data_IF_802562792968
#
_entry.id   IF_802562792968
#
_cell.length_a   1.000
_cell.length_b   1.000
_cell.length_c   1.000
_cell.angle_alpha   90.00
_cell.angle_beta   90.00
_cell.angle_gamma   90.00
#
_symmetry.space_group_name_H-M   'P 1'
#
loop_
_entity.id
_entity.type
_entity.pdbx_description
1 polymer ?
#
# COMPACT_ATOMS: atom_id res chain seq x y z
N UNK A 1 -70.65 -4.34 -49.55
CA UNK A 1 -69.03 -4.34 -50.36
C UNK A 1 -68.43 -3.49 -49.15
N UNK A 2 -67.29 -4.29 -48.84
CA UNK A 2 -66.34 -4.33 -47.31
C UNK A 2 -65.93 -2.73 -47.09
N UNK A 3 -66.59 -2.25 -46.04
CA UNK A 3 -65.32 -1.08 -45.37
C UNK A 3 -63.63 -1.67 -45.13
N UNK A 4 -63.05 -1.00 -45.49
CA UNK A 4 -61.48 -1.35 -45.29
C UNK A 4 -61.02 -0.30 -44.46
N UNK A 5 -61.38 0.07 -43.16
CA UNK A 5 -60.53 0.88 -42.22
C UNK A 5 -59.04 0.04 -41.96
N UNK A 6 -58.00 1.16 -42.72
CA UNK A 6 -56.51 0.63 -42.18
C UNK A 6 -56.56 1.78 -40.72
N UNK A 7 -56.09 0.24 -40.21
CA UNK A 7 -55.01 1.40 -38.58
C UNK A 7 -54.08 1.03 -38.48
N UNK A 8 -53.59 2.17 -38.23
CA UNK A 8 -51.84 2.32 -38.20
C UNK A 8 -51.88 2.14 -36.93
N UNK A 9 -51.14 0.90 -36.71
CA UNK A 9 -50.39 0.26 -35.23
C UNK A 9 -49.24 1.71 -34.91
N UNK A 10 -49.14 2.33 -34.31
CA UNK A 10 -48.13 3.13 -33.50
C UNK A 10 -47.78 1.86 -32.63
N UNK A 11 -46.60 1.20 -32.89
CA UNK A 11 -46.15 0.10 -31.73
C UNK A 11 -44.84 1.16 -31.56
N UNK A 12 -45.22 1.54 -29.95
CA UNK A 12 -44.19 2.64 -29.30
C UNK A 12 -43.31 1.45 -28.75
N UNK A 13 -41.75 1.58 -29.32
CA UNK A 13 -40.81 0.96 -28.59
C UNK A 13 -40.06 1.81 -27.41
N UNK A 14 -40.62 1.37 -25.91
CA UNK A 14 -40.14 1.89 -24.90
C UNK A 14 -39.08 1.66 -24.84
N UNK A 15 -37.79 2.12 -25.35
CA UNK A 15 -36.71 2.28 -24.60
C UNK A 15 -36.26 2.22 -23.12
N UNK A 16 -36.82 1.12 -22.69
CA UNK A 16 -36.10 1.09 -21.29
C UNK A 16 -33.97 1.15 -21.62
N UNK A 17 -33.94 2.36 -20.58
CA UNK A 17 -32.80 2.95 -20.79
C UNK A 17 -32.03 2.15 -19.36
N UNK A 18 -31.88 1.08 -19.64
CA UNK A 18 -30.83 0.84 -18.60
C UNK A 18 -30.22 1.57 -18.26
N UNK A 19 -30.00 1.98 -17.05
CA UNK A 19 -29.07 2.88 -16.45
C UNK A 19 -26.95 2.20 -16.36
N UNK A 20 -26.59 2.28 -17.30
CA UNK A 20 -25.59 2.61 -17.55
C UNK A 20 -24.87 2.41 -16.09
N UNK A 21 -24.72 1.50 -15.15
CA UNK A 21 -23.55 1.83 -13.75
C UNK A 21 -22.25 1.81 -14.27
N UNK A 22 -21.79 3.30 -14.03
CA UNK A 22 -20.96 3.94 -14.37
C UNK A 22 -20.02 3.24 -13.51
N UNK A 23 -19.41 2.38 -14.08
CA UNK A 23 -17.87 1.78 -13.54
C UNK A 23 -17.20 2.73 -13.18
N UNK A 24 -16.99 2.83 -11.41
CA UNK A 24 -16.05 4.11 -11.19
C UNK A 24 -14.91 3.65 -12.07
N UNK A 25 -14.52 4.40 -13.43
CA UNK A 25 -13.07 4.81 -13.89
C UNK A 25 -12.28 5.98 -13.28
N UNK A 26 -10.92 5.56 -13.52
CA UNK A 26 -9.93 6.09 -13.35
C UNK A 26 -10.05 7.60 -14.50
N UNK A 27 -9.79 8.81 -13.59
CA UNK A 27 -10.36 9.81 -14.18
C UNK A 27 -9.03 10.27 -13.65
N UNK A 28 -8.48 11.83 -14.43
CA UNK A 28 -7.11 12.55 -14.28
C UNK A 28 -7.69 13.25 -12.97
N UNK A 29 -8.79 13.50 -12.47
CA UNK A 29 -9.27 14.18 -11.31
C UNK A 29 -9.14 13.46 -9.73
N UNK A 30 -8.96 11.98 -9.77
CA UNK A 30 -9.06 11.61 -9.18
C UNK A 30 -7.56 10.57 -9.12
N UNK A 31 -7.15 10.50 -9.86
CA UNK A 31 -5.37 10.63 -9.63
C UNK A 31 -5.01 11.76 -8.99
N UNK A 32 -5.49 12.86 -9.44
CA UNK A 32 -4.96 14.13 -8.79
C UNK A 32 -4.91 14.70 -7.74
N UNK A 33 -6.35 14.07 -7.27
CA UNK A 33 -6.44 13.96 -5.78
C UNK A 33 -6.26 13.46 -5.06
N UNK A 34 -5.68 11.28 -5.82
CA UNK A 34 -4.95 10.86 -4.45
C UNK A 34 -3.64 11.18 -4.20
N UNK A 35 -2.88 11.64 -5.18
CA UNK A 35 -1.21 11.97 -5.46
C UNK A 35 -1.17 13.24 -4.75
N UNK A 36 -1.85 14.18 -4.75
CA UNK A 36 -1.88 15.73 -4.07
C UNK A 36 -2.23 15.39 -2.39
N UNK A 37 -3.13 14.28 -2.00
CA UNK A 37 -2.99 14.04 -0.99
C UNK A 37 -2.27 13.30 -0.41
N UNK A 38 -1.96 12.67 -0.56
CA UNK A 38 -0.44 11.85 -0.23
C UNK A 38 0.89 12.62 -0.44
N UNK A 39 1.51 13.30 -0.87
CA UNK A 39 2.57 14.52 -1.05
C UNK A 39 2.37 15.34 0.23
N UNK A 40 0.99 15.76 0.10
CA UNK A 40 0.42 16.96 1.82
C UNK A 40 0.70 15.85 3.07
N UNK A 41 -0.02 14.64 2.67
CA UNK A 41 0.25 14.15 4.14
C UNK A 41 1.69 13.55 4.81
N UNK A 42 2.55 13.06 3.55
CA UNK A 42 3.69 12.56 3.77
C UNK A 42 4.88 13.92 3.99
N UNK A 43 4.79 14.80 3.50
CA UNK A 43 5.61 16.14 3.84
C UNK A 43 4.99 16.50 5.43
N UNK A 44 3.44 16.86 5.61
CA UNK A 44 3.22 16.83 6.89
C UNK A 44 3.75 16.39 7.88
N UNK A 45 3.85 15.09 7.98
CA UNK A 45 4.07 14.40 8.81
C UNK A 45 5.78 14.18 9.11
N UNK A 46 6.84 13.87 7.27
CA UNK A 46 7.91 14.57 8.11
C UNK A 46 8.74 15.86 8.32
N UNK A 47 7.30 16.73 8.65
CA UNK A 47 7.96 18.39 8.57
C UNK A 47 7.63 17.97 10.76
N UNK A 48 6.68 17.17 10.84
CA UNK A 48 6.37 17.16 12.30
C UNK A 48 6.85 16.26 12.99
N UNK A 49 7.14 15.60 12.48
CA UNK A 49 7.99 14.03 13.17
C UNK A 49 9.39 13.80 13.12
N UNK A 50 9.89 14.41 11.55
CA UNK A 50 11.12 13.72 11.57
C UNK A 50 12.17 14.60 12.34
N UNK A 51 12.02 15.54 12.65
CA UNK A 51 13.01 16.24 14.06
C UNK A 51 13.57 15.77 14.95
N UNK A 52 12.14 15.46 15.71
CA UNK A 52 11.67 15.29 17.13
C UNK A 52 12.62 13.36 17.30
N UNK A 53 12.51 13.06 16.02
CA UNK A 53 12.66 11.37 15.79
C UNK A 53 14.23 11.21 15.94
N UNK A 54 15.06 12.00 14.70
CA UNK A 54 16.48 12.08 14.89
C UNK A 54 16.84 13.08 15.85
N UNK A 55 16.40 13.55 16.36
CA UNK A 55 17.26 14.21 17.90
C UNK A 55 16.86 12.75 19.12
N UNK A 56 15.76 11.83 19.19
CA UNK A 56 15.93 10.97 19.77
C UNK A 56 17.03 9.97 19.66
N UNK A 57 16.83 9.35 18.57
CA UNK A 57 18.08 8.62 17.82
C UNK A 57 19.99 9.58 18.33
N UNK A 58 20.13 10.34 18.86
CA UNK A 58 21.03 11.13 18.83
C UNK A 58 21.83 11.68 17.11
N UNK A 59 20.81 11.72 16.21
CA UNK A 59 21.30 11.62 14.93
C UNK A 59 21.35 13.18 14.15
N UNK A 60 22.42 13.34 14.02
CA UNK A 60 22.05 15.06 13.69
C UNK A 60 22.00 15.32 11.87
N UNK A 61 22.60 14.48 11.37
CA UNK A 61 21.93 14.15 9.83
C UNK A 61 22.18 12.62 9.15
N UNK A 62 21.11 12.66 8.80
CA UNK A 62 20.22 11.45 7.79
C UNK A 62 20.47 11.58 6.19
N UNK A 63 21.19 10.86 5.58
CA UNK A 63 21.56 10.73 4.45
C UNK A 63 20.84 9.67 4.12
N UNK A 64 20.01 9.97 3.02
CA UNK A 64 19.09 8.74 1.66
C UNK A 64 19.87 9.05 0.59
N UNK A 65 20.74 8.13 0.19
CA UNK A 65 21.17 7.86 -1.31
C UNK A 65 20.37 6.82 -2.04
N UNK A 66 20.30 7.64 -3.47
CA UNK A 66 19.59 6.63 -4.33
C UNK A 66 20.05 7.31 -5.54
N UNK A 67 20.14 5.83 -5.93
CA UNK A 67 20.54 6.04 -7.83
C UNK A 67 19.62 5.48 -9.26
N UNK A 68 20.03 6.01 -10.00
CA UNK A 68 19.36 5.33 -11.41
C UNK A 68 18.88 3.61 -11.51
N UNK A 69 17.92 3.26 -11.71
CA UNK A 69 17.71 1.82 -11.31
C UNK A 69 17.72 0.87 -10.48
N UNK A 70 17.89 2.16 -9.58
CA UNK A 70 18.08 1.16 -7.85
C UNK A 70 17.89 2.36 -6.88
N UNK A 71 16.50 2.82 -6.68
CA UNK A 71 16.20 3.93 -5.68
C UNK A 71 16.09 3.21 -4.19
N UNK A 72 17.05 4.41 -3.39
CA UNK A 72 16.43 3.94 -2.08
C UNK A 72 14.72 3.77 -1.64
N UNK A 73 14.03 2.59 -1.57
CA UNK A 73 12.89 2.33 -0.95
C UNK A 73 12.59 3.43 -0.06
N UNK A 74 13.44 3.95 0.78
CA UNK A 74 12.42 5.44 1.59
C UNK A 74 12.14 6.54 1.16
N UNK A 75 12.62 6.72 -0.27
CA UNK A 75 12.50 7.74 -1.43
C UNK A 75 11.22 7.79 -1.15
N UNK A 76 10.40 7.01 -1.10
CA UNK A 76 8.78 6.97 -1.42
C UNK A 76 8.24 7.67 -0.03
N UNK A 77 8.63 7.71 1.03
CA UNK A 77 8.13 8.29 2.14
C UNK A 77 8.92 10.29 1.64
N UNK A 78 9.32 10.78 0.84
CA UNK A 78 9.99 11.74 1.15
C UNK A 78 10.07 12.51 -0.43
N UNK A 79 8.88 12.15 -0.96
CA UNK A 79 8.58 12.50 -2.78
C UNK A 79 9.32 11.91 -3.78
N UNK A 80 9.28 10.56 -3.83
CA UNK A 80 9.11 9.27 -4.45
C UNK A 80 7.89 8.99 -5.59
N UNK A 81 8.32 8.46 -6.56
CA UNK A 81 7.23 8.50 -7.84
C UNK A 81 6.83 9.16 -7.84
N UNK A 82 7.44 10.76 -9.04
CA UNK A 82 6.17 11.83 -9.20
C UNK A 82 6.58 13.16 -8.74
N UNK A 83 6.94 13.20 -7.82
CA UNK A 83 7.55 14.56 -7.08
C UNK A 83 9.13 14.90 -8.06
N UNK A 84 9.95 13.46 -7.64
CA UNK A 84 11.38 14.21 -7.75
C UNK A 84 11.67 14.26 -9.11
N UNK A 85 10.74 14.09 -9.59
CA UNK A 85 11.52 13.51 -11.27
C UNK A 85 11.97 11.83 -11.39
N UNK A 86 12.65 12.03 -12.51
CA UNK A 86 13.20 10.77 -12.17
C UNK A 86 14.43 10.36 -11.80
N UNK A 87 14.58 8.87 -11.01
CA UNK A 87 15.44 8.80 -9.41
C UNK A 87 17.16 9.43 -9.54
N UNK A 88 17.72 10.31 -10.31
CA UNK A 88 18.81 10.79 -10.92
C UNK A 88 19.57 9.72 -10.75
N UNK A 89 20.78 10.00 -11.74
CA UNK A 89 22.36 9.37 -11.88
C UNK A 89 22.57 8.67 -10.50
N UNK A 90 22.85 9.72 -9.54
CA UNK A 90 22.97 9.54 -8.34
C UNK A 90 22.52 10.74 -7.19
N UNK A 91 21.37 10.44 -6.31
CA UNK A 91 20.58 11.91 -5.76
C UNK A 91 21.27 11.49 -4.07
N UNK A 92 21.01 12.53 -3.59
CA UNK A 92 21.09 12.55 -2.02
C UNK A 92 20.04 13.38 -1.18
N UNK A 93 19.10 13.04 -0.52
CA UNK A 93 18.19 13.65 0.25
C UNK A 93 18.66 13.51 1.52
N UNK A 94 18.96 14.88 2.12
CA UNK A 94 19.54 15.25 3.44
C UNK A 94 18.71 15.86 4.70
N UNK A 95 18.74 15.22 5.43
CA UNK A 95 17.89 15.35 6.35
C UNK A 95 19.14 15.60 7.58
N UNK A 96 19.05 17.64 8.43
CA UNK A 96 19.59 17.96 9.07
C UNK A 96 19.04 19.12 10.83
N UNK A 97 19.63 18.32 11.63
CA UNK A 97 19.29 18.85 12.82
C UNK A 97 20.37 20.05 13.13
N UNK A 98 19.98 21.41 12.53
CA UNK A 98 20.81 22.77 12.72
C UNK A 98 20.81 22.82 14.38
N UNK A 99 20.57 22.56 15.20
CA UNK A 99 20.28 22.50 17.07
C UNK A 99 19.24 23.21 17.26
N UNK A 100 19.44 23.81 18.48
CA UNK A 100 18.19 24.18 19.28
C UNK A 100 17.53 25.26 18.93
N UNK A 101 16.40 25.44 18.63
CA UNK A 101 15.41 26.96 18.42
C UNK A 101 15.25 26.44 16.54
N UNK A 102 15.78 25.92 16.00
CA UNK A 102 16.28 25.24 14.46
C UNK A 102 14.95 24.58 13.99
N UNK A 103 14.44 24.61 13.00
CA UNK A 103 12.85 23.64 11.96
C UNK A 103 14.51 23.00 11.33
N UNK A 104 13.48 21.34 10.83
CA UNK A 104 14.33 20.37 9.66
C UNK A 104 14.82 21.37 8.72
N UNK A 105 16.11 20.89 8.78
CA UNK A 105 16.90 21.71 7.63
C UNK A 105 16.32 20.45 6.16
N UNK A 106 15.81 20.93 5.23
CA UNK A 106 16.48 19.27 4.12
C UNK A 106 16.86 20.00 2.72
N UNK A 107 17.41 19.21 2.17
CA UNK A 107 18.20 19.02 0.95
C UNK A 107 18.12 18.02 0.07
N UNK A 108 18.27 18.91 -1.21
CA UNK A 108 17.76 17.31 -2.39
C UNK A 108 19.29 18.03 -3.39
N UNK A 109 20.36 16.93 -3.06
CA UNK A 109 21.67 16.89 -4.27
C UNK A 109 21.20 16.01 -5.44
N UNK A 110 20.97 16.55 -6.47
CA UNK A 110 20.89 15.37 -7.62
C UNK A 110 20.79 16.08 -9.12
N UNK A 111 20.24 15.12 -9.75
CA UNK A 111 20.13 15.09 -11.37
C UNK A 111 18.85 15.01 -11.21
N UNK A 112 17.97 15.28 -12.24
CA UNK A 112 16.61 15.21 -12.65
C UNK A 112 15.95 15.79 -11.32
N UNK A 113 15.65 16.45 -10.92
CA UNK A 113 15.50 16.99 -9.75
C UNK A 113 14.06 18.05 -10.26
N UNK A 114 12.84 17.43 -9.66
CA UNK A 114 11.70 17.73 -10.00
C UNK A 114 11.32 19.55 -9.31
N UNK A 115 10.81 20.69 -9.60
CA UNK A 115 10.34 21.54 -8.41
C UNK A 115 8.96 21.14 -8.02
N UNK A 116 8.26 19.76 -7.60
CA UNK A 116 7.80 19.98 -6.92
C UNK A 116 8.18 19.12 -5.74
N UNK A 117 9.48 18.70 -5.79
CA UNK A 117 10.03 18.77 -4.66
C UNK A 117 10.38 19.88 -3.44
N UNK A 118 10.50 21.43 -3.78
CA UNK A 118 10.05 22.09 -2.57
C UNK A 118 9.07 21.98 -1.74
N UNK A 119 8.06 21.19 -2.11
CA UNK A 119 6.98 20.38 -0.54
C UNK A 119 8.05 19.93 0.37
N UNK A 120 8.71 19.10 -0.18
CA UNK A 120 9.63 17.92 0.74
C UNK A 120 11.34 18.77 1.20
N UNK A 121 11.62 19.39 0.43
CA UNK A 121 13.15 19.81 0.29
C UNK A 121 13.22 21.46 0.12
N UNK A 122 13.91 22.14 1.23
CA UNK A 122 13.72 23.90 1.45
C UNK A 122 15.12 23.96 0.46
N UNK A 123 16.09 22.73 -0.08
CA UNK A 123 16.89 23.43 -0.88
C UNK A 123 17.29 22.58 -2.03
N UNK A 124 17.50 22.55 -3.59
CA UNK A 124 17.21 21.89 -4.80
C UNK A 124 18.77 22.42 -5.11
N UNK A 125 19.73 20.95 -5.20
CA UNK A 125 20.81 21.65 -5.77
C UNK A 125 21.20 20.47 -7.06
N UNK A 126 20.86 21.07 -8.12
CA UNK A 126 21.29 20.40 -9.57
C UNK A 126 22.64 20.28 -9.94
N UNK A 127 23.21 19.37 -9.93
CA UNK A 127 24.83 19.03 -10.39
C UNK A 127 24.68 18.85 -11.81
N UNK A 128 26.33 19.37 -12.32
CA UNK A 128 26.44 18.50 -13.66
C UNK A 128 27.40 17.81 -14.04
N UNK A 129 28.49 17.65 -14.66
CA UNK A 129 29.33 16.63 -14.99
C UNK A 129 30.48 16.55 -13.42
N UNK A 130 30.44 17.62 -12.95
CA UNK A 130 31.41 17.56 -12.13
C UNK A 130 30.50 16.02 -10.92
N UNK A 131 29.50 15.86 -10.96
CA UNK A 131 28.44 15.17 -9.85
C UNK A 131 28.39 15.44 -8.41
N UNK A 132 27.59 14.22 -7.78
CA UNK A 132 27.04 14.61 -6.59
C UNK A 132 28.33 14.48 -5.47
N UNK A 133 29.60 14.13 -5.58
CA UNK A 133 30.64 14.18 -4.77
C UNK A 133 31.14 15.14 -4.20
N UNK A 134 31.54 16.55 -5.06
CA UNK A 134 31.89 17.83 -4.34
C UNK A 134 31.10 18.33 -3.49
N UNK A 135 29.95 17.99 -3.82
CA UNK A 135 28.24 18.90 -3.18
C UNK A 135 27.95 18.05 -2.09
N UNK A 136 27.93 17.15 -1.79
CA UNK A 136 27.69 16.12 -0.59
C UNK A 136 28.90 16.18 0.22
N UNK A 137 30.15 16.88 -0.25
CA UNK A 137 31.30 16.70 0.41
C UNK A 137 31.19 18.38 1.31
N UNK A 138 31.29 19.11 0.10
CA UNK A 138 30.74 20.90 1.32
C UNK A 138 29.53 20.89 1.92
N UNK A 139 28.91 20.13 1.54
CA UNK A 139 27.09 20.30 2.39
C UNK A 139 27.57 19.45 3.88
N UNK A 140 28.43 18.53 3.85
CA UNK A 140 28.48 17.94 5.06
C UNK A 140 29.74 18.62 5.77
N UNK A 141 31.16 18.99 5.57
CA UNK A 141 31.78 19.95 5.72
C UNK A 141 31.67 21.14 6.87
N UNK A 142 30.53 21.94 5.79
CA UNK A 142 30.39 23.05 5.98
C UNK A 142 28.91 23.19 7.67
N UNK A 143 28.60 21.78 7.61
CA UNK A 143 27.27 21.43 8.89
C UNK A 143 28.35 20.52 9.88
N UNK A 144 29.32 20.07 9.76
CA UNK A 144 30.24 18.81 10.91
C UNK A 144 29.25 18.45 11.99
N UNK A 145 28.09 17.52 11.28
CA UNK A 145 27.36 16.58 11.64
C UNK A 145 28.58 15.31 12.75
N UNK A 146 28.01 15.39 13.83
CA UNK A 146 28.59 14.32 14.72
C UNK A 146 28.03 13.07 14.45
N UNK A 147 26.99 12.53 14.51
CA UNK A 147 26.45 11.44 13.79
C UNK A 147 25.80 11.72 12.73
N UNK A 148 25.93 10.45 11.48
CA UNK A 148 25.26 10.31 10.51
C UNK A 148 24.68 9.50 10.35
N UNK A 149 23.23 9.28 9.87
CA UNK A 149 22.69 8.44 9.69
C UNK A 149 22.66 7.71 8.53
N UNK A 150 22.53 6.41 8.06
CA UNK A 150 22.54 6.42 6.54
C UNK A 150 21.48 4.61 6.54
N UNK A 151 20.82 4.86 5.45
CA UNK A 151 20.02 3.65 5.22
C UNK A 151 20.89 1.91 4.87
N UNK A 152 21.32 1.80 6.08
CA UNK A 152 21.67 0.22 6.28
C UNK A 152 21.31 -0.73 7.31
N UNK A 153 20.72 -1.65 6.85
CA UNK A 153 20.01 -2.40 7.73
C UNK A 153 20.18 -4.12 7.64
N UNK A 154 20.79 -4.78 8.97
CA UNK A 154 20.34 -6.55 8.52
C UNK A 154 18.96 -7.00 8.79
N UNK A 155 17.81 -6.19 9.35
CA UNK A 155 16.91 -6.84 10.01
C UNK A 155 15.52 -6.52 8.66
N UNK A 156 15.82 -4.63 8.67
CA UNK A 156 14.42 -3.64 7.91
C UNK A 156 14.98 -3.45 6.65
N UNK A 157 14.38 -4.01 5.71
CA UNK A 157 14.86 -3.76 4.60
C UNK A 157 14.53 -2.76 3.49
N UNK A 158 13.41 -2.37 4.24
CA UNK A 158 13.33 -0.36 3.84
C UNK A 158 14.22 0.24 4.45
N UNK A 159 14.56 -0.21 5.65
CA UNK A 159 16.13 0.29 5.87
C UNK A 159 17.34 0.12 5.30
N UNK A 160 17.67 -0.59 4.57
CA UNK A 160 18.56 -1.10 3.59
C UNK A 160 18.79 -0.79 2.36
N UNK A 161 18.15 0.02 1.77
CA UNK A 161 18.18 0.97 0.43
C UNK A 161 20.28 1.02 -0.02
N UNK A 162 20.60 1.42 0.72
CA UNK A 162 22.16 1.55 0.38
C UNK A 162 22.91 0.22 -0.56
N UNK A 163 22.79 0.01 -2.07
CA UNK A 163 23.70 -0.57 -2.24
C UNK A 163 25.42 -0.77 -2.66
N UNK A 164 25.72 -1.60 -2.53
CA UNK A 164 27.60 -2.07 -1.79
C UNK A 164 28.17 -0.71 -2.60
N UNK A 165 27.83 -0.47 -4.13
CA UNK A 165 28.95 0.53 -4.77
C UNK A 165 28.15 1.94 -4.27
N UNK A 166 26.85 2.21 -3.54
CA UNK A 166 26.31 3.40 -3.68
C UNK A 166 27.30 3.46 -2.08
N UNK A 167 27.70 2.45 -0.97
CA UNK A 167 28.31 2.67 0.04
C UNK A 167 29.55 3.29 0.02
N UNK A 168 30.88 2.60 -1.35
CA UNK A 168 31.95 2.50 -1.34
C UNK A 168 32.12 4.20 -2.07
N UNK A 169 30.93 4.46 -3.10
CA UNK A 169 30.74 6.37 -3.20
C UNK A 169 30.84 6.78 -2.30
N UNK A 170 29.79 6.94 -1.40
CA UNK A 170 29.45 7.52 -0.30
C UNK A 170 31.02 8.16 0.73
N UNK A 171 31.77 6.84 1.25
CA UNK A 171 32.81 6.53 1.90
C UNK A 171 33.56 7.41 1.32
N UNK A 172 34.10 7.55 0.33
CA UNK A 172 35.11 7.82 -0.87
C UNK A 172 34.31 9.54 -0.83
N UNK A 173 33.34 9.94 -0.98
CA UNK A 173 32.56 11.40 -1.37
C UNK A 173 32.63 12.18 -0.06
N UNK A 174 33.09 11.50 1.64
CA UNK A 174 32.78 12.21 2.65
C UNK A 174 33.79 12.31 3.43
N UNK A 175 34.75 10.57 3.35
CA UNK A 175 35.95 10.84 3.68
C UNK A 175 36.48 10.58 5.44
N UNK A 176 37.20 10.63 5.91
CA UNK A 176 37.55 11.20 7.51
C UNK A 176 37.20 12.87 7.69
N UNK A 177 36.73 12.76 9.12
CA UNK A 177 36.44 12.54 10.24
C UNK A 177 35.00 11.34 10.18
N UNK A 178 34.49 11.69 8.83
CA UNK A 178 32.65 11.74 8.49
C UNK A 178 32.17 10.50 8.32
N UNK A 179 32.82 9.57 7.40
CA UNK A 179 32.79 8.08 7.36
C UNK A 179 33.05 7.72 8.51
N UNK A 180 33.66 8.00 9.86
CA UNK A 180 33.87 7.29 10.82
C UNK A 180 32.60 7.35 12.18
N UNK A 181 31.76 8.52 11.79
CA UNK A 181 30.52 8.69 12.36
C UNK A 181 29.02 8.53 11.65
N UNK A 182 29.39 7.29 10.63
CA UNK A 182 28.36 6.80 9.83
C UNK A 182 27.57 5.91 11.07
N UNK A 183 26.00 5.76 11.01
CA UNK A 183 25.33 4.89 11.79
C UNK A 183 24.22 4.28 11.37
N UNK A 184 23.57 3.53 11.12
CA UNK A 184 22.34 2.91 10.91
C UNK A 184 21.65 3.47 11.32
N UNK A 185 20.34 3.90 9.81
CA UNK A 185 18.79 4.54 10.03
C UNK A 185 17.89 3.35 10.95
N UNK A 186 18.12 2.37 10.83
CA UNK A 186 17.13 1.13 11.11
C UNK A 186 16.02 1.97 12.19
N UNK A 187 16.72 2.11 13.75
CA UNK A 187 15.82 2.24 14.95
C UNK A 187 15.05 4.05 14.32
N UNK A 188 15.81 5.04 13.83
CA UNK A 188 15.17 5.70 13.36
C UNK A 188 14.12 5.66 12.42
N UNK A 189 14.00 4.37 11.36
CA UNK A 189 13.36 4.53 10.18
C UNK A 189 12.17 3.73 10.92
N UNK A 190 12.42 2.62 11.55
CA UNK A 190 10.71 2.04 12.60
C UNK A 190 10.57 2.84 13.31
N UNK A 191 10.39 3.81 14.14
CA UNK A 191 10.28 4.69 14.82
C UNK A 191 9.22 5.95 13.70
N UNK A 192 10.16 6.53 12.43
CA UNK A 192 9.49 7.31 11.81
C UNK A 192 7.94 6.92 10.98
N UNK A 193 8.45 5.24 10.36
CA UNK A 193 7.37 4.89 9.96
C UNK A 193 6.09 4.11 11.25
N UNK A 194 6.22 3.92 12.43
CA UNK A 194 5.32 3.00 13.00
C UNK A 194 4.84 4.76 13.41
N UNK A 195 5.02 6.00 13.58
CA UNK A 195 4.28 7.14 13.90
C UNK A 195 3.40 8.00 12.79
N UNK A 196 2.38 7.26 13.15
CA UNK A 196 1.05 7.88 12.50
C UNK A 196 0.15 8.99 12.77
N UNK A 197 0.08 10.06 11.68
CA UNK A 197 -0.58 10.60 11.95
C UNK A 197 -2.42 10.56 11.54
N UNK A 198 -3.17 11.90 12.35
CA UNK A 198 -4.80 11.54 11.98
C UNK A 198 -5.24 11.24 10.37
N UNK A 199 -4.14 11.95 9.92
CA UNK A 199 -4.57 12.14 8.27
C UNK A 199 -4.25 10.65 7.58
N UNK A 200 -3.14 10.24 8.10
CA UNK A 200 -2.64 8.41 7.55
C UNK A 200 -3.66 7.88 8.12
N UNK A 201 -4.33 7.86 9.15
CA UNK A 201 -5.00 6.66 9.53
C UNK A 201 -6.40 6.82 8.86
N UNK A 202 -6.84 7.99 8.26
CA UNK A 202 -8.10 8.02 8.03
C UNK A 202 -7.93 7.47 5.84
N UNK A 203 -6.43 7.37 5.83
CA UNK A 203 -6.73 7.04 4.32
C UNK A 203 -6.32 5.59 4.50
N UNK A 204 -6.15 5.05 5.37
CA UNK A 204 -6.03 3.61 6.50
C UNK A 204 -7.15 2.47 6.23
N UNK A 205 -8.21 3.55 7.02
CA UNK A 205 -9.31 3.66 7.00
C UNK A 205 -10.76 3.51 5.79
N UNK A 206 -9.57 4.18 4.75
CA UNK A 206 -10.34 4.41 3.69
C UNK A 206 -10.18 3.20 2.34
N UNK A 207 -9.12 2.59 2.91
CA UNK A 207 -7.76 1.71 2.09
C UNK A 207 -8.80 0.43 2.53
N UNK A 208 -8.87 -0.14 3.68
CA UNK A 208 -9.35 -1.00 4.43
C UNK A 208 -11.03 -1.05 4.33
N UNK A 209 -11.56 -0.37 4.12
CA UNK A 209 -13.20 -0.43 3.67
C UNK A 209 -13.51 -0.71 1.63
N UNK A 210 -12.21 -0.07 1.18
CA UNK A 210 -11.93 -0.47 -0.40
C UNK A 210 -11.62 -1.64 -0.23
N UNK A 211 -10.57 -2.10 0.34
CA UNK A 211 -9.94 -4.07 0.23
C UNK A 211 -11.31 -4.66 0.74
N UNK A 212 -12.27 -4.40 1.74
CA UNK A 212 -12.85 -5.27 2.35
C UNK A 212 -14.12 -5.12 1.20
N UNK A 213 -14.55 -4.26 0.22
CA UNK A 213 -15.65 -4.14 -0.76
C UNK A 213 -15.48 -5.21 -1.66
N UNK A 214 -13.82 -5.02 -2.32
CA UNK A 214 -13.43 -5.75 -3.66
C UNK A 214 -13.84 -7.42 -2.97
N UNK A 215 -13.11 -7.65 -1.70
CA UNK A 215 -12.82 -8.73 -1.12
C UNK A 215 -14.36 -9.83 -1.01
N UNK A 216 -15.39 -8.70 -0.45
CA UNK A 216 -16.86 -9.17 -0.14
C UNK A 216 -17.61 -9.48 -1.92
N UNK A 217 -17.45 -8.73 -2.81
CA UNK A 217 -17.50 -9.12 -4.21
C UNK A 217 -16.69 -10.40 -4.97
N UNK A 218 -15.36 -10.29 -4.74
CA UNK A 218 -15.04 -11.59 -5.21
C UNK A 218 -15.38 -12.92 -4.26
N UNK A 219 -15.80 -13.16 -3.09
CA UNK A 219 -15.49 -14.00 -2.54
C UNK A 219 -17.39 -14.51 -2.39
N UNK A 220 -18.33 -13.95 -3.34
CA UNK A 220 -19.63 -13.94 -3.49
C UNK A 220 -20.06 -14.72 -4.85
N UNK A 221 -21.34 -14.85 -5.27
CA UNK A 221 -22.13 -15.45 -6.29
C UNK A 221 -21.98 -14.36 -7.68
N UNK A 222 -21.34 -13.18 -7.51
CA UNK A 222 -21.39 -11.93 -8.28
C UNK A 222 -19.95 -12.69 -8.87
N UNK A 223 -19.18 -13.07 -8.52
CA UNK A 223 -17.95 -13.89 -8.91
C UNK A 223 -17.72 -15.12 -9.55
N UNK A 224 -17.82 -16.26 -8.18
CA UNK A 224 -18.06 -17.24 -7.68
C UNK A 224 -19.21 -18.22 -8.15
N UNK A 225 -19.18 -19.13 -9.48
CA UNK A 225 -19.85 -19.71 -9.45
C UNK A 225 -19.53 -21.66 -9.28
N UNK A 226 -19.82 -22.03 -8.57
CA UNK A 226 -19.21 -23.46 -8.20
C UNK A 226 -19.45 -24.38 -9.65
N UNK A 227 -18.39 -25.15 -9.45
CA UNK A 227 -18.25 -26.15 -10.68
C UNK A 227 -17.93 -25.28 -11.89
N UNK A 228 -17.76 -23.71 -12.13
CA UNK A 228 -17.56 -23.36 -12.92
C UNK A 228 -16.10 -22.34 -13.11
N UNK A 229 -16.18 -21.73 -12.17
CA UNK A 229 -15.13 -20.48 -12.05
C UNK A 229 -13.67 -21.39 -11.13
N UNK A 230 -12.73 -20.74 -11.69
CA UNK A 230 -11.41 -21.14 -11.08
C UNK A 230 -11.25 -20.18 -10.00
N UNK A 231 -9.87 -20.73 -9.26
CA UNK A 231 -9.07 -19.80 -7.95
C UNK A 231 -8.96 -18.56 -8.95
N UNK A 232 -8.06 -19.09 -9.82
CA UNK A 232 -7.40 -17.35 -11.00
C UNK A 232 -8.42 -16.84 -11.66
N UNK A 233 -9.43 -17.14 -11.67
CA UNK A 233 -10.67 -16.26 -12.24
C UNK A 233 -11.25 -14.93 -11.52
N UNK A 234 -11.35 -15.74 -10.24
CA UNK A 234 -11.48 -14.61 -8.71
C UNK A 234 -9.87 -13.74 -9.07
N UNK A 235 -9.09 -14.58 -8.73
CA UNK A 235 -7.71 -13.39 -8.84
C UNK A 235 -7.89 -12.60 -9.78
N UNK A 236 -8.04 -12.86 -11.04
CA UNK A 236 -8.07 -12.18 -12.51
C UNK A 236 -9.05 -10.89 -12.27
N UNK A 237 -10.57 -10.99 -11.62
CA UNK A 237 -11.15 -10.25 -11.25
C UNK A 237 -11.02 -9.61 -10.57
N UNK A 238 -10.55 -9.60 -9.29
CA UNK A 238 -9.81 -9.01 -8.11
C UNK A 238 -9.34 -7.58 -8.46
N UNK A 239 -7.92 -8.65 -9.58
CA UNK A 239 -7.21 -7.39 -10.52
C UNK A 239 -7.89 -6.29 -11.24
N UNK A 240 -8.70 -6.78 -12.10
CA UNK A 240 -8.89 -6.02 -12.73
C UNK A 240 -10.16 -4.97 -11.92
N UNK A 241 -10.61 -5.16 -10.72
CA UNK A 241 -11.61 -4.58 -9.71
C UNK A 241 -10.63 -3.36 -8.98
N UNK A 242 -9.33 -3.76 -8.91
CA UNK A 242 -8.43 -2.40 -8.14
C UNK A 242 -8.34 -1.42 -9.13
N UNK A 243 -7.71 -1.78 -10.40
CA UNK A 243 -7.55 -1.36 -11.47
C UNK A 243 -8.54 -0.36 -11.99
N UNK A 244 -9.83 -0.88 -12.36
CA UNK A 244 -10.79 0.06 -12.37
C UNK A 244 -11.30 1.11 -11.53
N UNK A 245 -11.33 1.21 -10.31
CA UNK A 245 -11.41 1.70 -8.89
C UNK A 245 -10.15 2.95 -9.06
N UNK A 246 -8.88 2.68 -9.67
CA UNK A 246 -7.53 3.41 -10.31
C UNK A 246 -7.17 3.73 -8.59
N UNK A 247 -6.86 2.80 -7.78
CA UNK A 247 -6.00 2.40 -6.76
C UNK A 247 -4.69 2.02 -6.85
N UNK A 248 -3.63 2.06 -6.62
CA UNK A 248 -2.63 1.62 -6.94
C UNK A 248 -2.04 0.34 -6.57
N UNK A 249 -0.92 -0.53 -6.87
CA UNK A 249 -0.77 -1.14 -6.71
C UNK A 249 0.13 -1.68 -5.24
N UNK A 250 -0.14 -2.77 -4.66
CA UNK A 250 0.52 -3.09 -3.51
C UNK A 250 1.11 -4.41 -3.66
N UNK A 251 0.56 -5.23 -3.60
CA UNK A 251 0.82 -7.00 -3.90
C UNK A 251 -0.40 -7.31 -4.92
N UNK A 252 -0.51 -8.42 -5.54
CA UNK A 252 -1.29 -9.15 -6.46
C UNK A 252 -1.57 -10.44 -5.26
N UNK A 253 -3.26 -10.04 -5.30
CA UNK A 253 -4.18 -11.13 -4.47
C UNK A 253 -3.60 -12.74 -4.21
N UNK A 254 -3.12 -12.86 -3.27
CA UNK A 254 -3.00 -14.75 -3.07
C UNK A 254 -4.39 -15.20 -2.76
N UNK A 255 -4.36 -16.60 -3.34
CA UNK A 255 -5.92 -16.88 -3.31
C UNK A 255 -5.57 -18.68 -2.92
N UNK A 256 -5.87 -18.98 -2.16
CA UNK A 256 -6.35 -20.96 -1.85
C UNK A 256 -7.45 -21.14 -1.36
N UNK A 257 -7.56 -22.52 -1.36
CA UNK A 257 -8.72 -23.43 -1.50
C UNK A 257 -8.37 -24.76 -0.43
N UNK A 258 -9.31 -24.72 0.73
CA UNK A 258 -9.32 -26.11 1.46
C UNK A 258 -10.28 -27.08 1.37
N UNK A 259 -10.41 -28.13 0.48
CA UNK A 259 -10.95 -29.41 0.51
C UNK A 259 -11.24 -30.40 1.09
N UNK A 260 -12.56 -30.68 1.21
CA UNK A 260 -12.71 -31.96 2.18
C UNK A 260 -12.04 -33.13 1.98
N UNK A 261 -11.05 -33.75 2.51
CA UNK A 261 -10.43 -34.54 2.70
C UNK A 261 -9.26 -34.39 3.16
N UNK A 262 -8.51 -33.03 3.38
CA UNK A 262 -7.37 -32.51 3.81
C UNK A 262 -6.49 -31.83 2.25
N UNK A 263 -7.26 -31.36 1.76
CA UNK A 263 -6.25 -31.13 0.24
C UNK A 263 -6.51 -29.88 0.26
N UNK A 264 -5.32 -29.05 0.23
CA UNK A 264 -5.05 -27.46 0.17
C UNK A 264 -4.81 -27.31 -1.39
N UNK A 265 -5.24 -26.82 -1.83
CA UNK A 265 -4.90 -26.40 -3.60
C UNK A 265 -4.81 -24.66 -3.65
N UNK A 266 -3.56 -24.05 -4.23
CA UNK A 266 -3.32 -22.82 -4.38
C UNK A 266 -3.15 -22.48 -6.03
N UNK A 267 -3.08 -21.11 -5.89
CA UNK A 267 -3.09 -20.54 -7.63
C UNK A 267 -2.32 -21.35 -8.87
N UNK A 268 -1.33 -21.91 -8.58
CA UNK A 268 -0.49 -22.98 -9.20
C UNK A 268 -1.28 -23.93 -9.89
N UNK A 269 -2.22 -24.64 -8.65
CA UNK A 269 -3.09 -25.74 -9.02
C UNK A 269 -4.26 -25.26 -10.29
N UNK A 270 -4.40 -23.96 -10.28
CA UNK A 270 -5.80 -23.09 -10.91
C UNK A 270 -7.20 -23.91 -10.55
N UNK A 271 -7.56 -24.90 -9.16
CA UNK A 271 -8.58 -25.64 -9.63
C UNK A 271 -9.89 -24.60 -9.49
N UNK A 272 -10.90 -25.39 -10.11
CA UNK A 272 -12.63 -25.17 -10.17
C UNK A 272 -12.84 -25.22 -8.60
N UNK A 273 -13.20 -24.35 -8.41
CA UNK A 273 -13.94 -24.02 -6.60
C UNK A 273 -14.95 -25.04 -7.17
N UNK A 274 -15.22 -25.86 -5.73
CA UNK A 274 -16.37 -26.75 -5.55
C UNK A 274 -17.42 -26.25 -4.39
N UNK A 275 -17.95 -26.66 -4.83
CA UNK A 275 -19.27 -26.76 -3.23
C UNK A 275 -18.53 -27.61 -2.17
N UNK A 276 -18.59 -27.11 -0.89
CA UNK A 276 -17.82 -27.47 0.17
C UNK A 276 -16.28 -27.29 0.00
N UNK A 277 -15.79 -26.45 -1.00
CA UNK A 277 -14.42 -25.27 -0.16
C UNK A 277 -14.42 -24.56 0.84
N UNK A 278 -12.98 -24.47 1.08
CA UNK A 278 -12.87 -22.89 2.16
C UNK A 278 -11.80 -22.20 1.34
N UNK A 279 -12.29 -21.25 0.89
CA UNK A 279 -11.69 -19.93 0.25
C UNK A 279 -11.01 -19.44 1.19
N UNK A 280 -9.64 -18.70 0.72
CA UNK A 280 -9.04 -18.31 1.75
C UNK A 280 -8.14 -16.92 0.73
N UNK A 281 -8.27 -15.65 0.91
CA UNK A 281 -7.55 -14.63 0.20
C UNK A 281 -7.13 -13.84 0.92
N UNK A 282 -5.78 -13.33 0.87
CA UNK A 282 -5.06 -12.17 0.91
C UNK A 282 -4.40 -10.79 0.47
N UNK A 283 -4.96 -9.89 0.25
CA UNK A 283 -4.75 -8.57 -0.75
C UNK A 283 -5.22 -7.44 -0.04
N UNK A 284 -4.57 -6.19 -0.16
CA UNK A 284 -5.10 -5.21 -0.56
C UNK A 284 -4.64 -3.93 -1.02
N UNK A 285 -5.96 -2.92 -1.15
CA UNK A 285 -5.51 -1.81 -2.11
C UNK A 285 -4.59 -1.13 -1.36
N UNK A 286 -3.74 -0.04 -2.00
CA UNK A 286 -2.86 0.80 -1.78
C UNK A 286 -3.64 2.47 -2.34
N UNK A 287 -4.01 3.61 -1.49
CA UNK A 287 -4.59 4.67 -1.29
C UNK A 287 -3.84 5.90 -1.19
N UNK A 288 -3.33 6.69 -2.20
CA UNK A 288 -2.58 7.44 -1.31
C UNK A 288 -1.45 7.39 -0.92
N UNK A 289 -0.40 6.31 -1.45
CA UNK A 289 0.91 5.60 -0.59
C UNK A 289 0.16 5.03 0.44
N UNK A 290 -0.79 5.16 1.36
CA UNK A 290 -1.04 3.79 2.30
C UNK A 290 -1.72 2.35 1.89
N UNK A 291 -1.27 1.29 2.27
CA UNK A 291 -1.56 0.12 2.24
C UNK A 291 -2.52 -0.57 2.90
N UNK A 292 -3.36 -1.21 2.66
CA UNK A 292 -4.57 -2.17 3.42
C UNK A 292 -3.90 -3.37 3.37
N UNK A 293 -4.03 -4.51 3.99
CA UNK A 293 -3.52 -6.31 4.24
C UNK A 293 -4.20 -6.92 4.53
N UNK A 294 -5.11 -7.44 4.27
CA UNK A 294 -6.57 -8.17 4.78
C UNK A 294 -6.81 -9.53 4.31
N UNK A 295 -6.96 -10.43 5.12
CA UNK A 295 -6.89 -11.91 4.77
C UNK A 295 -8.45 -12.12 5.42
N UNK A 296 -9.26 -12.85 4.02
CA UNK A 296 -10.56 -13.32 4.24
C UNK A 296 -11.13 -14.55 3.89
N UNK A 297 -11.68 -15.25 4.33
CA UNK A 297 -12.41 -16.44 4.12
C UNK A 297 -13.77 -16.70 3.82
N UNK A 298 -13.85 -17.59 2.62
CA UNK A 298 -14.84 -17.78 2.35
C UNK A 298 -15.70 -19.69 1.97
N UNK A 299 -16.54 -20.09 2.67
CA UNK A 299 -16.91 -21.53 2.45
C UNK A 299 -18.53 -21.35 1.23
N UNK A 300 -18.01 -22.10 0.29
CA UNK A 300 -19.07 -22.35 -0.71
C UNK A 300 -19.94 -23.62 -0.03
N UNK A 301 -21.11 -22.92 0.00
CA UNK A 301 -22.13 -24.11 0.35
C UNK A 301 -22.35 -25.73 -0.54
N UNK A 302 -22.40 -26.56 0.11
CA UNK A 302 -23.01 -27.55 -0.50
C UNK A 302 -24.72 -27.78 -0.76
N UNK A 303 -24.74 -28.29 -1.44
CA UNK A 303 -26.02 -28.72 -2.45
C UNK A 303 -26.93 -29.17 -0.94
N UNK A 304 -28.09 -28.07 -0.81
CA UNK A 304 -29.22 -28.14 0.66
C UNK A 304 -28.26 -27.35 1.78
N UNK A 305 -27.24 -27.46 1.77
CA UNK A 305 -26.94 -26.30 3.00
C UNK A 305 -27.58 -25.10 3.05
N UNK A 306 -27.74 -24.71 3.59
CA UNK A 306 -28.30 -23.19 4.35
C UNK A 306 -27.09 -22.34 4.84
N UNK A 307 -26.57 -22.91 6.00
CA UNK A 307 -25.46 -21.96 6.41
C UNK A 307 -23.91 -22.90 6.46
N UNK A 308 -22.85 -22.57 6.74
CA UNK A 308 -21.75 -23.43 6.82
C UNK A 308 -21.52 -24.51 7.87
N UNK A 309 -20.90 -25.39 7.82
CA UNK A 309 -20.67 -26.93 9.09
C UNK A 309 -20.57 -26.22 10.28
N UNK A 310 -21.20 -26.50 11.44
CA UNK A 310 -20.77 -26.05 12.95
C UNK A 310 -18.78 -25.84 12.95
N UNK A 311 -18.49 -26.87 12.81
CA UNK A 311 -16.57 -27.22 12.66
C UNK A 311 -16.45 -25.67 12.18
N UNK A 312 -16.61 -25.30 11.25
CA UNK A 312 -16.01 -24.31 10.52
C UNK A 312 -16.72 -23.15 11.44
N UNK A 313 -17.59 -22.82 11.58
CA UNK A 313 -18.49 -21.57 12.70
C UNK A 313 -17.44 -21.39 13.73
N UNK A 314 -17.36 -22.54 14.28
CA UNK A 314 -16.55 -22.79 15.50
C UNK A 314 -15.25 -22.13 15.48
N UNK A 315 -14.65 -22.50 14.64
CA UNK A 315 -13.22 -22.31 13.95
C UNK A 315 -12.79 -20.90 14.08
N UNK A 316 -13.75 -20.61 12.98
CA UNK A 316 -13.82 -18.75 12.94
C UNK A 316 -14.02 -17.83 14.20
N UNK A 317 -14.57 -18.76 15.28
CA UNK A 317 -15.23 -17.92 15.93
C UNK A 317 -14.01 -17.81 17.01
N UNK A 318 -13.25 -18.70 17.28
CA UNK A 318 -12.06 -18.94 18.25
C UNK A 318 -11.19 -18.62 17.33
N UNK A 319 -10.68 -17.79 16.22
CA UNK A 319 -10.13 -17.38 15.39
C UNK A 319 -10.13 -16.27 15.57
N UNK A 320 -11.10 -15.44 16.11
CA UNK A 320 -11.51 -14.07 16.07
C UNK A 320 -11.24 -13.38 17.66
N UNK A 321 -10.37 -12.67 17.56
CA UNK A 321 -10.29 -11.63 18.99
C UNK A 321 -11.19 -11.20 19.67
N UNK A 322 -11.86 -11.52 21.27
CA UNK A 322 -12.69 -10.46 21.94
C UNK A 322 -12.94 -9.22 21.39
N UNK A 323 -12.17 -8.54 20.93
CA UNK A 323 -12.44 -7.05 20.82
C UNK A 323 -12.56 -6.67 19.47
N UNK A 324 -13.01 -8.01 18.52
CA UNK A 324 -13.56 -7.94 16.78
C UNK A 324 -14.86 -8.53 17.13
N UNK A 325 -15.50 -8.97 18.37
CA UNK A 325 -17.01 -8.97 18.50
C UNK A 325 -17.80 -8.68 19.26
N UNK A 326 -17.68 -6.68 18.86
CA UNK A 326 -18.38 -5.77 19.74
C UNK A 326 -19.61 -5.46 18.77
N UNK A 327 -20.34 -6.62 18.19
CA UNK A 327 -21.75 -6.71 17.46
C UNK A 327 -21.90 -8.47 17.39
N UNK A 328 -22.91 -8.72 17.26
CA UNK A 328 -23.49 -10.36 16.84
C UNK A 328 -23.07 -10.55 15.43
N UNK A 329 -22.36 -11.53 14.87
CA UNK A 329 -22.40 -12.14 13.95
C UNK A 329 -23.20 -12.05 12.78
N UNK A 330 -23.36 -11.45 12.23
CA UNK A 330 -24.81 -10.95 11.50
C UNK A 330 -24.40 -11.25 10.34
N UNK A 331 -25.39 -12.58 9.43
CA UNK A 331 -25.21 -12.82 8.45
C UNK A 331 -25.95 -11.70 7.78
N UNK A 332 -25.42 -11.43 6.43
CA UNK A 332 -26.48 -9.94 5.71
C UNK A 332 -27.33 -10.90 5.27
N UNK A 333 -28.52 -10.84 4.90
CA UNK A 333 -29.68 -11.37 4.16
C UNK A 333 -29.82 -11.52 2.91
N UNK A 334 -29.00 -12.87 2.07
CA UNK A 334 -28.72 -12.72 1.03
C UNK A 334 -29.80 -12.66 0.14
N UNK A 335 -29.57 -12.22 -1.49
CA UNK A 335 -31.01 -12.26 -2.38
C UNK A 335 -31.33 -13.87 -2.47
N UNK A 336 -32.35 -14.24 -3.04
CA UNK A 336 -32.60 -15.79 -3.39
C UNK A 336 -31.75 -16.32 -4.09
N UNK A 337 -31.04 -17.26 -4.27
CA UNK A 337 -30.21 -17.95 -4.99
C UNK A 337 -29.02 -17.99 -4.56
N UNK A 338 -28.49 -17.46 -3.70
CA UNK A 338 -26.93 -17.14 -3.26
C UNK A 338 -26.28 -18.73 -2.96
N UNK A 339 -24.95 -19.23 -3.41
CA UNK A 339 -24.93 -20.28 -3.03
C UNK A 339 -23.49 -20.02 -2.17
N UNK A 340 -22.62 -19.29 -2.44
CA UNK A 340 -21.45 -18.88 -1.40
C UNK A 340 -21.32 -17.77 -0.72
N UNK A 341 -20.94 -18.09 0.61
CA UNK A 341 -21.01 -17.44 1.89
C UNK A 341 -20.25 -17.02 2.45
N UNK A 342 -19.32 -15.64 1.68
CA UNK A 342 -18.60 -14.98 2.63
C UNK A 342 -18.34 -14.98 4.27
N UNK A 343 -17.43 -15.23 4.71
CA UNK A 343 -16.87 -14.70 6.49
C UNK A 343 -15.78 -14.14 6.39
N UNK A 344 -16.18 -12.80 5.89
CA UNK A 344 -15.16 -11.72 6.26
C UNK A 344 -14.79 -11.35 7.13
N UNK A 345 -13.53 -12.02 7.77
CA UNK A 345 -12.88 -11.75 9.07
C UNK A 345 -11.73 -10.68 8.74
N UNK A 346 -11.79 -9.59 9.33
CA UNK A 346 -10.52 -8.61 8.88
C UNK A 346 -9.48 -9.03 10.26
N UNK A 347 -8.47 -9.53 9.66
CA UNK A 347 -7.13 -9.38 10.51
C UNK A 347 -6.66 -8.22 9.87
N UNK A 348 -6.25 -6.46 10.48
CA UNK A 348 -5.52 -5.65 10.12
C UNK A 348 -4.33 -6.15 10.34
N UNK A 349 -3.86 -6.09 9.40
CA UNK A 349 -2.32 -6.73 9.42
C UNK A 349 -1.20 -6.11 8.88
N UNK A 350 -1.22 -4.70 9.49
CA UNK A 350 -0.07 -4.18 9.40
C UNK A 350 0.00 -3.43 10.53
N UNK A 351 0.98 -2.94 10.91
CA UNK A 351 1.55 -2.71 11.99
C UNK A 351 0.87 -2.52 13.27
N UNK A 352 0.79 -3.61 13.98
CA UNK A 352 0.65 -3.59 15.45
C UNK A 352 1.87 -3.65 15.99
N UNK A 353 2.55 -2.79 16.88
CA UNK A 353 3.67 -2.54 18.30
C UNK A 353 4.34 -3.96 18.26
N UNK A 354 5.65 -3.79 17.76
CA UNK A 354 7.03 -4.27 18.01
C UNK A 354 6.90 -3.73 19.33
N UNK A 355 6.08 -3.38 20.59
CA UNK A 355 6.78 -2.91 21.64
C UNK A 355 6.72 -4.25 23.07
N UNK A 356 8.14 -4.71 23.11
CA UNK A 356 7.94 -5.38 24.35
C UNK A 356 8.73 -6.98 24.07
N UNK A 357 9.52 -7.04 23.98
CA UNK A 357 10.22 -8.15 24.29
C UNK A 357 11.77 -8.60 24.20
N UNK A 358 12.98 -7.57 24.63
CA UNK A 358 14.08 -7.63 24.61
C UNK A 358 14.51 -7.59 26.16
N UNK A 359 14.64 -8.98 26.82
CA UNK A 359 14.86 -8.86 28.16
C UNK A 359 16.29 -9.51 28.34
#
# INVERSE_FOLDING_TARGET
MLSRRIAAGLTGLALLATPLFSAAQITPELIRARTEREWTIKAEKMRRHLLPLMRRHDVDLWIILSRENAPDPLVELFGGYGVTGWYGHRNAYLFFDAGAGHTLETTALGTHLSGHLGRFYDTLTPYGEEGLKPHLREYIETRDPRRIAINQSRTISMADGLTAELQEYLLDAIGTPYRDRLVSSEQLVVDYASTHTLAEDAVEREASAATYAILRRALSNEVITPGRTTLMDVQYWITAEWKRQGFEFNFPASLDLQRAGGVTLDDAADPVIERGDLLHVDFGVRISGIVADQQKMAYVLRAGETAPPAGLVRAFVDSTPPRALEGPPRPTPLPRGAHVRAWLVTTIGCCRRVSGAVS
#
